data_IF_441638454294
#
_entry.id   IF_441638454294
#
_cell.length_a   1.000
_cell.length_b   1.000
_cell.length_c   1.000
_cell.angle_alpha   90.00
_cell.angle_beta   90.00
_cell.angle_gamma   90.00
#
_symmetry.space_group_name_H-M   'P 1'
#
loop_
_entity.id
_entity.type
_entity.pdbx_description
1 polymer ?
#
# COMPACT_ATOMS: atom_id res chain seq x y z
N UNK A 1 1.33 14.01 -17.36
CA UNK A 1 1.11 13.59 -17.06
C UNK A 1 0.93 13.40 -16.06
N UNK A 2 1.05 12.60 -15.58
CA UNK A 2 0.43 12.48 -15.36
C UNK A 2 0.85 12.06 -13.54
N UNK A 3 0.16 12.62 -12.74
CA UNK A 3 0.32 12.04 -11.00
C UNK A 3 0.47 10.74 -11.16
N UNK A 4 1.61 9.95 -10.72
CA UNK A 4 1.55 8.43 -10.95
C UNK A 4 1.85 8.50 -9.05
N UNK A 5 1.76 6.91 -8.61
CA UNK A 5 2.02 6.85 -7.11
C UNK A 5 3.57 7.45 -7.12
N UNK A 6 4.34 6.80 -7.78
CA UNK A 6 5.80 7.23 -7.93
C UNK A 6 6.09 8.56 -7.64
N UNK A 7 5.66 9.49 -8.70
CA UNK A 7 5.56 11.21 -8.47
C UNK A 7 4.89 11.22 -6.41
N UNK A 8 4.22 10.67 -6.10
CA UNK A 8 3.23 11.39 -4.78
C UNK A 8 4.28 10.41 -3.65
N UNK A 9 4.71 9.23 -4.10
CA UNK A 9 5.76 8.71 -3.12
C UNK A 9 6.83 9.77 -2.84
N UNK A 10 8.04 10.24 -4.05
CA UNK A 10 8.98 11.39 -4.12
C UNK A 10 8.36 12.16 -3.23
N UNK A 11 7.21 12.88 -3.51
CA UNK A 11 6.86 13.79 -2.58
C UNK A 11 6.88 13.88 -1.33
N UNK A 12 6.23 12.67 -1.05
CA UNK A 12 5.73 12.65 0.43
C UNK A 12 7.09 12.05 0.88
N UNK A 13 8.18 11.80 0.54
CA UNK A 13 9.49 11.25 1.56
C UNK A 13 10.26 12.77 1.21
N UNK A 14 10.22 14.10 0.21
CA UNK A 14 10.34 14.81 0.60
C UNK A 14 9.96 15.42 1.52
N UNK A 15 9.10 15.52 2.52
CA UNK A 15 7.95 16.00 3.26
C UNK A 15 8.51 15.32 4.58
N UNK A 16 9.39 13.65 4.22
CA UNK A 16 9.41 13.63 5.39
C UNK A 16 7.88 13.11 5.77
N UNK A 17 6.99 12.51 5.44
CA UNK A 17 5.90 11.61 5.73
C UNK A 17 6.57 10.46 5.98
N UNK A 18 5.76 10.25 7.13
CA UNK A 18 5.65 8.42 7.72
C UNK A 18 4.31 8.13 6.67
N UNK A 19 4.75 6.88 6.25
CA UNK A 19 3.65 6.45 5.30
C UNK A 19 4.27 4.77 4.66
N UNK A 20 2.96 4.02 4.14
CA UNK A 20 3.17 2.67 3.94
C UNK A 20 3.55 2.31 2.20
N UNK A 21 3.86 1.81 1.68
CA UNK A 21 3.62 1.63 0.32
C UNK A 21 3.45 -0.15 0.33
N UNK A 22 1.99 -0.44 -0.03
CA UNK A 22 1.50 -1.10 -0.54
C UNK A 22 1.48 -1.81 -1.88
N UNK A 23 2.54 -3.06 -2.15
CA UNK A 23 2.36 -3.44 -3.75
C UNK A 23 2.61 -4.76 -4.18
N UNK A 24 1.22 -4.64 -4.91
CA UNK A 24 0.80 -6.46 -5.38
C UNK A 24 2.43 -6.74 -6.05
N UNK A 25 2.57 -7.63 -5.24
CA UNK A 25 4.08 -8.80 -5.95
C UNK A 25 3.81 -10.16 -6.50
N UNK A 26 2.56 -10.27 -6.26
CA UNK A 26 2.16 -11.84 -6.78
C UNK A 26 1.07 -11.97 -7.36
N UNK A 27 -0.16 -12.40 -8.67
CA UNK A 27 -1.16 -12.40 -8.74
C UNK A 27 -2.00 -10.95 -9.51
N UNK A 28 -3.34 -11.18 -9.59
CA UNK A 28 -3.45 -9.90 -10.66
C UNK A 28 -3.21 -8.89 -10.06
N UNK A 29 -2.86 -7.70 -11.16
CA UNK A 29 -2.73 -6.24 -10.54
C UNK A 29 -1.13 -6.32 -10.35
N UNK A 30 -0.42 -7.47 -10.41
CA UNK A 30 1.03 -7.61 -10.22
C UNK A 30 1.55 -6.04 -10.86
N UNK A 31 2.51 -5.16 -9.85
CA UNK A 31 3.01 -4.04 -9.41
C UNK A 31 1.95 -2.55 -9.15
N UNK A 32 0.89 -2.86 -9.01
CA UNK A 32 -0.18 -1.79 -8.93
C UNK A 32 -0.01 -1.75 -7.30
N UNK A 33 0.20 -0.04 -6.73
CA UNK A 33 0.49 0.14 -6.08
C UNK A 33 -0.54 1.44 -4.66
N UNK A 34 -0.48 1.00 -3.47
CA UNK A 34 -1.25 1.95 -2.92
C UNK A 34 -0.14 2.55 -1.67
N UNK A 35 -0.52 4.09 -1.54
CA UNK A 35 -0.10 4.71 -0.45
C UNK A 35 -0.61 4.50 0.56
N UNK A 36 -0.53 4.75 2.00
CA UNK A 36 -0.89 5.09 2.70
C UNK A 36 -0.64 5.47 4.08
N UNK A 37 -1.34 6.71 4.43
CA UNK A 37 -0.53 7.32 5.63
C UNK A 37 -1.49 6.84 6.38
N UNK A 38 -0.92 7.42 8.10
CA UNK A 38 -1.49 7.01 9.69
C UNK A 38 -2.84 7.21 9.73
N UNK A 39 -2.72 8.74 9.06
CA UNK A 39 -4.25 9.13 9.22
C UNK A 39 -5.57 8.76 8.47
N UNK A 40 -4.93 7.39 7.36
CA UNK A 40 -6.09 6.95 7.37
C UNK A 40 -6.54 7.50 5.61
N UNK A 41 -5.76 8.29 4.84
CA UNK A 41 -5.62 8.48 3.57
C UNK A 41 -5.17 8.19 2.95
N UNK A 42 -5.13 7.46 1.39
CA UNK A 42 -4.35 7.09 0.43
C UNK A 42 -4.04 7.61 -0.92
N UNK A 43 -3.84 7.31 -1.78
CA UNK A 43 -3.61 7.49 -2.70
C UNK A 43 -2.85 6.09 -3.84
N UNK A 44 -3.68 6.00 -4.73
CA UNK A 44 -3.15 4.76 -5.39
C UNK A 44 -4.40 3.76 -6.18
N UNK A 45 -4.20 2.80 -6.49
CA UNK A 45 -5.73 1.94 -6.63
C UNK A 45 -5.10 0.12 -6.67
N UNK A 46 -5.27 -0.50 -5.99
CA UNK A 46 -5.22 -2.10 -6.51
C UNK A 46 -5.97 -2.50 -7.30
N UNK A 47 -6.97 -2.15 -7.84
CA UNK A 47 -7.70 -2.41 -8.93
C UNK A 47 -9.06 -2.85 -8.04
N UNK A 48 -9.05 -2.98 -7.49
CA UNK A 48 -10.78 -3.63 -6.21
C UNK A 48 -10.81 -2.41 -5.23
N UNK A 49 -12.19 -1.79 -5.42
CA UNK A 49 -11.97 -0.79 -4.23
C UNK A 49 -12.38 -1.77 -2.61
N UNK A 50 -12.40 -2.85 -2.45
CA UNK A 50 -12.62 -3.12 -1.14
C UNK A 50 -10.99 -3.65 -0.73
N UNK A 51 -10.26 -4.19 -1.64
CA UNK A 51 -9.38 -4.60 -1.46
C UNK A 51 -8.18 -3.61 -0.74
N UNK A 52 -8.31 -2.39 -1.35
CA UNK A 52 -7.77 -1.50 -0.88
C UNK A 52 -8.00 0.03 0.55
N UNK A 53 -9.29 -0.53 0.71
CA UNK A 53 -9.98 -0.43 2.20
C UNK A 53 -9.18 -1.56 3.01
N UNK A 54 -9.03 -2.88 2.64
CA UNK A 54 -8.87 -3.73 3.66
C UNK A 54 -7.22 -3.85 4.01
N UNK A 55 -6.47 -3.54 2.52
CA UNK A 55 -5.01 -3.02 2.60
C UNK A 55 -4.44 -1.91 3.48
N UNK A 56 -5.47 -0.84 3.25
CA UNK A 56 -5.08 0.46 3.78
C UNK A 56 -5.54 0.13 5.79
N UNK A 57 -6.81 -0.56 5.96
CA UNK A 57 -6.70 -1.14 7.20
C UNK A 57 -5.39 -1.82 7.77
N UNK A 58 -4.97 -2.42 7.62
CA UNK A 58 -4.04 -3.45 7.43
C UNK A 58 -2.83 -2.49 7.67
N UNK A 59 -2.55 -2.07 6.84
CA UNK A 59 -1.41 -0.59 6.74
C UNK A 59 -1.50 0.05 8.04
N UNK A 60 -3.07 0.20 8.47
CA UNK A 60 -3.03 0.89 9.69
C UNK A 60 -2.74 0.27 10.89
N UNK A 61 -3.41 -1.23 10.76
CA UNK A 61 -2.27 -1.84 12.47
C UNK A 61 -1.14 -2.25 12.36
N UNK A 62 -0.20 -2.14 11.34
CA UNK A 62 1.49 -2.31 11.22
C UNK A 62 2.05 -1.28 11.56
N UNK A 63 1.07 0.38 11.52
CA UNK A 63 1.51 1.45 12.38
C UNK A 63 1.27 1.18 14.11
N UNK A 64 0.28 0.34 14.22
CA UNK A 64 0.18 0.95 15.64
C UNK A 64 0.90 -0.17 16.44
N UNK A 65 1.15 -1.45 15.68
CA UNK A 65 2.15 -2.70 16.47
C UNK A 65 3.70 -2.29 15.88
N UNK A 66 4.34 -1.19 15.39
CA UNK A 66 5.46 -1.60 14.76
C UNK A 66 5.40 -1.91 12.84
N UNK A 67 5.82 -0.73 12.49
CA UNK A 67 5.84 -0.84 10.84
C UNK A 67 7.07 -1.78 10.88
N UNK A 68 6.72 -2.54 10.04
CA UNK A 68 8.03 -3.63 9.69
C UNK A 68 7.94 -4.46 7.82
N UNK A 69 8.38 -4.33 7.12
CA UNK A 69 8.52 -4.57 6.05
C UNK A 69 7.84 -6.03 5.82
N UNK A 70 6.97 -6.85 5.08
CA UNK A 70 5.91 -7.81 5.20
C UNK A 70 5.17 -8.06 3.92
N UNK A 71 4.64 -9.56 3.76
CA UNK A 71 3.95 -10.13 2.47
C UNK A 71 2.79 -10.48 3.21
N UNK A 72 1.51 -9.84 2.70
CA UNK A 72 0.21 -11.21 3.10
C UNK A 72 -0.50 -11.50 2.07
N UNK A 73 -1.46 -12.36 1.78
CA UNK A 73 -1.77 -12.14 1.21
C UNK A 73 -3.57 -12.40 1.41
N UNK A 74 -4.07 -11.41 0.15
CA UNK A 74 -5.26 -10.83 0.33
C UNK A 74 -6.30 -11.89 -0.70
N UNK A 75 -7.27 -12.04 -0.48
CA UNK A 75 -8.34 -12.57 -1.62
C UNK A 75 -9.37 -11.24 -2.21
N UNK A 76 -9.52 -11.71 -3.57
CA UNK A 76 -10.06 -10.82 -4.16
C UNK A 76 -11.27 -11.15 -4.92
N UNK A 77 -12.18 -10.42 -5.70
CA UNK A 77 -14.01 -11.34 -6.00
C UNK A 77 -12.89 -12.02 -7.41
N UNK A 78 -13.90 -13.47 -7.38
CA UNK A 78 -13.50 -13.99 -8.58
C UNK A 78 -12.62 -15.52 -8.15
N UNK A 79 -12.50 -15.34 -6.89
CA UNK A 79 -11.49 -16.67 -6.29
C UNK A 79 -9.86 -16.50 -6.47
N UNK A 80 -9.77 -15.68 -6.88
CA UNK A 80 -7.87 -15.48 -7.08
C UNK A 80 -7.61 -14.48 -5.15
N UNK A 81 -6.58 -15.06 -5.50
CA UNK A 81 -5.30 -14.26 -4.73
C UNK A 81 -4.35 -13.76 -4.64
N UNK A 82 -3.88 -12.38 -4.25
CA UNK A 82 -2.62 -11.93 -4.81
C UNK A 82 -1.84 -11.60 -2.98
N UNK A 83 -0.68 -11.25 -3.46
CA UNK A 83 0.18 -11.13 -2.44
C UNK A 83 0.79 -9.56 -2.00
N UNK A 84 0.68 -8.68 -1.42
CA UNK A 84 1.06 -7.40 -1.27
C UNK A 84 1.89 -7.53 -0.10
N UNK A 85 2.91 -6.67 -0.33
CA UNK A 85 4.19 -6.10 0.27
C UNK A 85 3.71 -5.23 0.83
N UNK A 86 4.52 -5.23 1.87
CA UNK A 86 3.60 -3.63 2.98
C UNK A 86 5.67 -3.14 3.00
N UNK A 87 5.81 -2.05 2.80
CA UNK A 87 7.09 -1.23 2.82
C UNK A 87 6.81 -0.07 3.53
N UNK A 88 7.57 0.34 4.27
CA UNK A 88 8.09 1.70 5.08
C UNK A 88 8.86 2.31 5.11
N UNK A 89 9.12 3.15 3.93
CA UNK A 89 10.23 3.87 3.71
C UNK A 89 11.28 4.84 4.45
N UNK A 90 9.63 5.19 5.40
CA UNK A 90 10.70 6.45 6.34
C UNK A 90 11.05 5.48 7.25
N UNK A 91 11.16 4.51 7.24
CA UNK A 91 12.45 3.95 8.52
C UNK A 91 13.45 3.25 7.49
N UNK A 92 13.73 3.47 6.72
CA UNK A 92 14.97 3.05 6.03
C UNK A 92 16.37 4.09 6.64
#
# INVERSE_FOLDING_TARGET
MTDSVQVRLAAAMDRGDRLAVATVVEGPGEGRQLLVWPAGHTYGDLGWPRLNQRVSLYAEQLFEKGPREMVKSFDVPGGAKLDVRFEFPFLA
#
